data_IF_669575678177
#
_entry.id   IF_669575678177
#
_cell.length_a   1.000
_cell.length_b   1.000
_cell.length_c   1.000
_cell.angle_alpha   90.00
_cell.angle_beta   90.00
_cell.angle_gamma   90.00
#
_symmetry.space_group_name_H-M   'P 1'
#
loop_
_entity.id
_entity.type
_entity.pdbx_description
1 polymer ?
#
# COMPACT_ATOMS: atom_id res chain seq x y z
N UNK A 1 -3.80 -8.42 32.31
CA UNK A 1 -3.98 -7.68 31.98
C UNK A 1 -3.88 -6.89 30.25
N UNK A 2 -2.57 -7.90 29.57
CA UNK A 2 -2.53 -8.25 28.68
C UNK A 2 -3.09 -8.78 27.30
N UNK A 3 -3.87 -9.79 28.56
CA UNK A 3 -4.82 -10.98 28.05
C UNK A 3 -5.74 -10.52 27.03
N UNK A 4 -6.18 -9.51 27.05
CA UNK A 4 -7.41 -9.04 26.25
C UNK A 4 -6.85 -8.39 24.79
N UNK A 5 -5.09 -8.14 24.70
CA UNK A 5 -5.22 -8.03 23.21
C UNK A 5 -5.05 -8.93 22.45
N UNK A 6 -4.38 -10.29 22.98
CA UNK A 6 -4.53 -11.74 22.52
C UNK A 6 -5.68 -12.31 22.58
N UNK A 7 -6.65 -12.12 23.04
CA UNK A 7 -7.82 -12.28 22.90
C UNK A 7 -8.41 -13.16 21.52
N UNK A 8 -9.19 -14.35 21.62
CA UNK A 8 -10.03 -15.08 20.04
C UNK A 8 -10.60 -13.55 19.88
N UNK A 9 -10.63 -12.92 18.45
CA UNK A 9 -11.58 -12.50 18.08
C UNK A 9 -10.55 -10.90 18.09
N UNK A 10 -9.94 -10.44 18.70
CA UNK A 10 -8.57 -9.03 18.55
C UNK A 10 -7.68 -9.05 17.16
N UNK A 11 -7.13 -10.69 17.24
CA UNK A 11 -6.18 -10.85 16.05
C UNK A 11 -6.03 -9.77 15.52
N UNK A 12 -6.73 -9.70 14.32
CA UNK A 12 -6.68 -8.66 13.02
C UNK A 12 -6.47 -7.09 13.45
N UNK A 13 -6.90 -7.33 14.15
CA UNK A 13 -6.80 -5.24 14.77
C UNK A 13 -5.33 -5.59 15.49
N UNK A 14 -5.00 -6.58 15.91
CA UNK A 14 -3.01 -6.45 16.71
C UNK A 14 -2.43 -6.51 15.37
N UNK A 15 -2.67 -7.00 14.60
CA UNK A 15 -2.14 -7.43 13.33
C UNK A 15 -1.96 -6.16 12.63
N UNK A 16 -2.74 -5.58 12.53
CA UNK A 16 -3.35 -4.08 11.30
C UNK A 16 -2.76 -2.91 12.52
N UNK A 17 -2.54 -2.88 13.90
CA UNK A 17 -1.74 -1.93 14.39
C UNK A 17 -0.10 -2.09 14.74
N UNK A 18 0.17 -3.84 14.22
CA UNK A 18 1.44 -3.85 14.23
C UNK A 18 2.39 -3.88 12.89
N UNK A 19 1.38 -3.59 11.97
CA UNK A 19 2.00 -3.38 10.15
C UNK A 19 2.08 -1.92 11.05
N UNK A 20 1.41 -0.93 11.22
CA UNK A 20 1.27 0.41 11.85
C UNK A 20 2.88 0.42 12.12
N UNK A 21 2.60 0.10 13.54
CA UNK A 21 3.74 0.51 14.19
C UNK A 21 5.06 0.04 13.32
N UNK A 22 4.93 -1.43 12.96
CA UNK A 22 6.79 -1.68 11.85
C UNK A 22 7.17 -0.58 10.71
N UNK A 23 5.45 -0.25 9.91
CA UNK A 23 5.94 1.19 9.19
C UNK A 23 6.37 2.35 9.72
N UNK A 24 5.98 2.85 10.77
CA UNK A 24 5.95 4.04 11.57
C UNK A 24 7.47 3.64 11.93
N UNK A 25 8.29 2.30 12.22
CA UNK A 25 9.75 2.12 12.71
C UNK A 25 10.58 2.20 11.25
N UNK A 26 10.14 1.92 10.08
CA UNK A 26 10.72 1.57 8.59
C UNK A 26 11.15 3.28 8.17
N UNK A 27 9.74 4.09 8.90
CA UNK A 27 10.13 5.58 8.22
C UNK A 27 10.52 6.68 9.40
N UNK A 28 10.73 6.21 10.26
CA UNK A 28 11.94 6.78 11.36
C UNK A 28 12.65 6.46 10.63
N UNK A 29 13.24 5.15 10.23
CA UNK A 29 14.29 4.86 9.89
C UNK A 29 14.71 5.40 8.53
N UNK A 30 13.47 5.96 7.37
CA UNK A 30 13.98 6.85 6.02
C UNK A 30 14.18 7.91 6.20
N UNK A 31 13.45 8.49 7.39
CA UNK A 31 13.57 9.89 7.58
C UNK A 31 15.22 10.16 7.99
N UNK A 32 16.06 9.21 8.53
CA UNK A 32 17.24 9.49 8.95
C UNK A 32 18.07 9.54 7.76
N UNK A 33 18.03 8.45 6.93
CA UNK A 33 18.74 8.73 5.55
C UNK A 33 18.32 9.42 4.76
N UNK A 34 17.36 10.10 4.57
CA UNK A 34 16.54 11.24 3.22
C UNK A 34 15.94 10.39 3.06
N UNK A 35 15.45 8.82 2.91
CA UNK A 35 14.52 8.54 1.73
C UNK A 35 12.88 8.67 1.92
N UNK A 36 12.15 8.57 1.60
CA UNK A 36 10.49 8.26 1.19
C UNK A 36 10.12 7.37 1.09
N UNK A 37 9.73 6.49 1.73
CA UNK A 37 8.72 5.20 1.96
C UNK A 37 7.70 5.14 0.54
N UNK A 38 6.65 6.61 0.90
CA UNK A 38 5.74 6.95 0.21
C UNK A 38 6.17 6.65 -1.32
N UNK A 39 7.15 7.12 -2.00
CA UNK A 39 7.50 7.58 -3.19
C UNK A 39 7.86 6.21 -3.99
N UNK A 40 8.71 5.28 -3.35
CA UNK A 40 8.81 3.98 -3.80
C UNK A 40 7.68 2.96 -4.10
N UNK A 41 6.73 3.03 -3.00
CA UNK A 41 5.53 2.35 -3.22
C UNK A 41 4.50 3.20 -4.13
N UNK A 42 4.59 4.32 -4.49
CA UNK A 42 4.08 4.51 -5.77
C UNK A 42 4.64 4.59 -7.12
N UNK A 43 6.01 4.35 -7.20
CA UNK A 43 6.44 4.01 -8.39
C UNK A 43 6.33 2.44 -8.44
N UNK A 44 6.11 1.77 -7.82
CA UNK A 44 5.79 0.12 -8.06
C UNK A 44 4.17 0.22 -8.05
N UNK A 45 3.69 1.00 -7.82
CA UNK A 45 2.19 0.56 -8.18
C UNK A 45 1.56 1.63 -9.11
N UNK A 46 2.36 2.30 -9.72
CA UNK A 46 2.22 3.40 -11.16
C UNK A 46 3.44 3.07 -11.69
N UNK A 47 3.82 2.09 -12.43
CA UNK A 47 5.01 1.92 -13.48
C UNK A 47 4.70 3.06 -14.38
N UNK A 48 4.89 3.93 -14.87
CA UNK A 48 5.36 4.80 -15.92
C UNK A 48 4.06 4.67 -16.92
N UNK A 49 2.90 5.23 -16.18
CA UNK A 49 2.02 5.58 -17.47
C UNK A 49 2.10 6.99 -18.44
N UNK A 50 3.22 7.23 -18.02
CA UNK A 50 3.51 8.85 -18.72
C UNK A 50 4.85 8.83 -19.24
N UNK A 51 4.43 8.12 -20.64
CA UNK A 51 5.23 8.24 -21.65
C UNK A 51 4.13 8.52 -22.90
N UNK A 52 4.11 9.48 -23.18
CA UNK A 52 2.72 10.16 -24.05
C UNK A 52 1.62 10.13 -23.89
N UNK A 53 0.59 10.54 -23.56
CA UNK A 53 -0.79 11.04 -23.78
C UNK A 53 -0.87 11.46 -25.78
N UNK A 54 -1.65 10.53 -26.01
CA UNK A 54 -2.74 10.83 -27.31
C UNK A 54 -4.32 10.47 -27.01
N UNK A 55 -4.78 11.02 -26.65
CA UNK A 55 -6.28 11.09 -26.63
C UNK A 55 -7.10 10.01 -27.38
N UNK A 56 -6.64 8.99 -26.46
CA UNK A 56 -7.34 7.23 -26.91
C UNK A 56 -8.77 6.92 -25.72
N UNK A 57 -9.79 7.22 -25.39
CA UNK A 57 -11.10 6.43 -24.90
C UNK A 57 -10.85 5.03 -24.91
N UNK A 58 -10.54 4.84 -23.67
CA UNK A 58 -10.34 3.12 -23.24
C UNK A 58 -11.34 2.30 -24.52
N UNK A 59 -10.42 0.94 -24.65
CA UNK A 59 -10.39 0.08 -23.35
C UNK A 59 -8.65 -1.22 -23.55
N UNK A 60 -8.23 -1.26 -23.00
CA UNK A 60 -7.26 -1.76 -22.95
C UNK A 60 -5.58 -1.66 -23.99
N UNK A 61 -4.61 -2.61 -23.41
CA UNK A 61 -2.95 -2.99 -23.74
C UNK A 61 -2.38 -1.42 -23.04
N UNK A 62 -1.64 -2.33 -22.19
CA UNK A 62 0.04 -1.39 -21.92
C UNK A 62 1.25 -2.61 -22.10
N UNK A 63 0.94 -2.74 -23.37
CA UNK A 63 2.15 -4.00 -23.44
C UNK A 63 3.90 -2.65 -23.15
N UNK A 64 4.30 -4.30 -22.53
CA UNK A 64 5.64 -4.48 -22.56
C UNK A 64 7.14 -3.11 -22.19
N UNK A 65 7.99 -3.97 -21.35
CA UNK A 65 9.02 -3.12 -21.51
C UNK A 65 10.25 -2.93 -20.28
N UNK A 66 10.54 -4.27 -19.41
CA UNK A 66 11.57 -4.82 -19.46
C UNK A 66 11.92 -6.05 -18.39
N UNK A 67 12.91 -6.86 -19.27
CA UNK A 67 12.80 -8.26 -18.50
C UNK A 67 13.24 -8.20 -17.58
N UNK A 68 12.66 -9.00 -16.87
CA UNK A 68 13.12 -10.19 -16.02
C UNK A 68 12.64 -11.03 -15.03
N UNK A 69 12.15 -12.49 -15.66
CA UNK A 69 11.53 -13.45 -14.81
C UNK A 69 9.95 -13.08 -14.48
N UNK A 70 8.82 -14.16 -16.29
CA UNK A 70 7.56 -14.57 -15.91
C UNK A 70 7.28 -15.23 -14.63
N UNK A 71 6.31 -14.40 -14.00
CA UNK A 71 4.81 -14.98 -13.40
C UNK A 71 3.95 -13.93 -13.52
N UNK A 72 2.71 -13.89 -14.10
CA UNK A 72 1.28 -13.80 -14.30
C UNK A 72 1.03 -12.09 -14.00
N UNK A 73 0.97 -11.13 -14.89
CA UNK A 73 0.42 -9.88 -15.26
C UNK A 73 1.00 -8.75 -13.59
N UNK A 74 0.17 -7.66 -14.41
CA UNK A 74 0.24 -6.99 -12.52
C UNK A 74 -0.69 -7.56 -11.61
N UNK A 75 0.12 -8.15 -10.71
CA UNK A 75 -0.48 -9.48 -9.56
C UNK A 75 -1.89 -8.95 -8.90
N UNK A 76 -2.79 -9.64 -8.72
CA UNK A 76 -4.10 -9.41 -8.10
C UNK A 76 -3.87 -8.12 -7.18
N UNK A 77 -2.72 -8.24 -6.42
CA UNK A 77 -2.31 -7.13 -5.15
C UNK A 77 -1.85 -5.80 -5.76
N UNK A 78 -1.22 -5.60 -6.93
CA UNK A 78 -1.26 -4.38 -7.81
C UNK A 78 -2.38 -3.91 -8.10
N UNK A 79 -3.34 -4.55 -8.70
CA UNK A 79 -4.59 -3.76 -9.23
C UNK A 79 -5.15 -3.61 -8.10
N UNK A 80 -5.48 -4.36 -6.46
CA UNK A 80 -5.97 -3.84 -5.64
C UNK A 80 -5.20 -2.77 -5.42
N UNK A 81 -3.97 -2.34 -5.20
CA UNK A 81 -3.19 -1.44 -4.86
C UNK A 81 -3.57 -0.09 -5.63
N UNK A 82 -4.03 0.12 -6.75
CA UNK A 82 -3.87 0.60 -7.64
C UNK A 82 -5.47 1.57 -7.45
N UNK A 83 -6.58 0.05 -6.93
CA UNK A 83 -7.65 0.80 -6.40
C UNK A 83 -7.92 1.38 -5.35
N UNK A 84 -7.09 1.39 -4.70
CA UNK A 84 -6.77 2.35 -3.32
C UNK A 84 -5.97 3.77 -3.78
N UNK A 85 -5.55 4.27 -4.84
CA UNK A 85 -5.43 5.05 -5.14
C UNK A 85 -6.04 6.12 -5.80
N UNK A 86 -6.66 7.17 -4.39
CA UNK A 86 -7.19 7.87 -4.84
C UNK A 86 -6.87 9.04 -4.91
N UNK A 87 -7.53 9.91 -6.16
CA UNK A 87 -7.48 11.42 -6.38
C UNK A 87 -5.51 12.15 -6.35
N UNK A 88 -5.10 11.45 -6.54
CA UNK A 88 -3.47 11.56 -6.32
C UNK A 88 -2.78 11.82 -4.72
N UNK A 89 -3.59 11.06 -3.93
CA UNK A 89 -3.02 10.51 -2.70
C UNK A 89 -2.20 9.34 -2.51
N UNK A 90 -0.63 9.27 -2.22
CA UNK A 90 0.31 8.11 -2.36
C UNK A 90 -0.75 6.74 -1.63
N UNK A 91 -1.22 5.77 -2.35
CA UNK A 91 -1.96 4.12 -1.60
C UNK A 91 -1.40 4.24 0.09
N UNK A 92 0.07 4.43 0.24
CA UNK A 92 0.81 4.19 1.59
C UNK A 92 0.04 5.17 3.00
N UNK A 93 -0.16 6.28 2.07
CA UNK A 93 -1.22 7.46 2.83
C UNK A 93 -2.43 7.19 3.07
N UNK A 94 -3.10 5.94 2.48
CA UNK A 94 -4.76 5.75 2.24
C UNK A 94 -4.52 4.05 3.46
N UNK A 95 -3.77 3.71 2.91
CA UNK A 95 -3.40 2.29 3.77
C UNK A 95 -2.97 2.87 5.45
N UNK A 96 -2.38 3.57 5.89
CA UNK A 96 -1.96 4.41 6.81
C UNK A 96 -3.39 4.65 7.71
N UNK A 97 -4.42 5.18 6.76
CA UNK A 97 -5.49 5.81 7.78
C UNK A 97 -6.12 4.67 7.89
N UNK A 98 -6.48 3.40 6.80
CA UNK A 98 -7.40 2.56 7.08
C UNK A 98 -7.46 1.56 8.29
N UNK A 99 -5.98 1.17 8.11
CA UNK A 99 -5.42 0.62 8.89
C UNK A 99 -5.53 0.59 10.66
N UNK A 100 -5.20 2.08 10.37
CA UNK A 100 -4.81 2.28 12.17
C UNK A 100 -6.38 2.61 11.97
N UNK A 101 -7.18 3.41 11.36
CA UNK A 101 -8.67 3.50 11.70
C UNK A 101 -9.49 1.73 12.12
N UNK A 102 -9.44 1.20 11.40
CA UNK A 102 -9.25 -0.38 11.73
C UNK A 102 -9.02 -1.40 13.14
N UNK A 103 -7.78 -0.84 13.12
CA UNK A 103 -6.79 -1.19 14.21
C UNK A 103 -7.45 -0.94 15.54
N UNK A 104 -7.89 0.41 15.82
CA UNK A 104 -8.30 1.60 17.07
C UNK A 104 -9.76 1.02 17.09
N UNK A 105 -10.72 1.19 15.99
CA UNK A 105 -11.83 0.88 16.17
C UNK A 105 -12.26 -0.44 16.65
N UNK A 106 -11.85 -1.61 16.05
CA UNK A 106 -11.84 -2.87 16.46
C UNK A 106 -11.17 -3.79 17.83
N UNK A 107 -10.15 -2.75 18.59
CA UNK A 107 -9.95 -2.96 19.81
C UNK A 107 -10.67 -2.07 20.50
N UNK A 108 -11.10 -1.03 20.32
CA UNK A 108 -12.26 0.11 21.39
C UNK A 108 -13.59 -0.26 21.15
N UNK A 109 -13.88 -1.31 20.21
CA UNK A 109 -15.47 -1.40 20.14
C UNK A 109 -15.45 -2.62 20.45
#
# INVERSE_FOLDING_TARGET
MMDWIGAPGNQPFVVALLVMFGLTVVELIALLVGFSLNDMVDEFVVPHTELDAPDVDTPGHASHGLDSVSVEGPGLFARFLAWLYVGKVPVLMVLIVLLTVFGLCGLIG
#
